data_IF_016737710323
#
_entry.id   IF_016737710323
#
_cell.length_a   1.000
_cell.length_b   1.000
_cell.length_c   1.000
_cell.angle_alpha   90.00
_cell.angle_beta   90.00
_cell.angle_gamma   90.00
#
_symmetry.space_group_name_H-M   'P 1'
#
loop_
_entity.id
_entity.type
_entity.pdbx_description
1 polymer ?
#
# COMPACT_ATOMS: atom_id res chain seq x y z
N UNK A 1 -20.48 -0.86 10.30
CA UNK A 1 -20.67 -0.65 10.96
C UNK A 1 -19.94 0.05 12.10
N UNK A 2 -19.51 1.14 12.12
CA UNK A 2 -18.78 1.93 12.88
C UNK A 2 -18.76 1.47 14.50
N UNK A 3 -18.04 0.88 15.32
CA UNK A 3 -18.52 0.88 16.54
C UNK A 3 -18.09 1.98 17.33
N UNK A 4 -17.70 3.22 16.82
CA UNK A 4 -17.69 4.34 17.55
C UNK A 4 -19.46 4.95 17.55
N UNK A 5 -20.15 4.69 17.00
CA UNK A 5 -21.59 5.09 17.27
C UNK A 5 -22.37 4.25 18.72
N UNK A 6 -21.61 3.12 18.92
CA UNK A 6 -21.81 2.61 19.73
C UNK A 6 -21.39 2.47 21.31
N UNK A 7 -20.43 3.04 21.28
CA UNK A 7 -19.51 3.29 22.32
C UNK A 7 -19.09 5.11 22.65
N UNK A 8 -19.89 5.76 23.66
CA UNK A 8 -19.87 7.05 23.61
C UNK A 8 -17.97 7.48 24.54
N UNK A 9 -17.38 6.70 25.27
CA UNK A 9 -16.48 6.22 25.45
C UNK A 9 -15.21 6.35 24.92
N UNK A 10 -15.40 5.95 23.86
CA UNK A 10 -14.53 6.12 22.83
C UNK A 10 -14.03 7.40 21.92
N UNK A 11 -15.15 8.34 22.03
CA UNK A 11 -15.32 9.50 21.14
C UNK A 11 -14.23 10.23 22.50
N UNK A 12 -14.07 10.06 23.34
CA UNK A 12 -13.54 11.11 24.49
C UNK A 12 -11.98 10.65 24.49
N UNK A 13 -11.70 9.10 23.99
CA UNK A 13 -10.29 8.63 23.64
C UNK A 13 -9.78 9.24 22.50
N UNK A 14 -10.78 9.33 22.15
CA UNK A 14 -10.23 9.85 20.24
C UNK A 14 -10.11 11.00 20.15
N UNK A 15 -10.64 12.04 21.11
CA UNK A 15 -10.39 13.27 21.25
C UNK A 15 -9.02 13.47 21.87
N UNK A 16 -9.08 13.36 23.22
CA UNK A 16 -7.32 12.90 23.59
C UNK A 16 -6.35 12.88 22.50
N UNK A 17 -6.57 12.14 21.51
CA UNK A 17 -5.27 11.93 20.87
C UNK A 17 -5.03 13.01 19.87
N UNK A 18 -3.25 13.07 19.98
CA UNK A 18 -3.01 14.25 19.34
C UNK A 18 -3.02 14.61 17.70
N UNK A 19 -2.94 15.72 17.48
CA UNK A 19 -3.41 16.05 16.17
C UNK A 19 -2.97 15.67 15.17
N UNK A 20 -1.61 15.47 15.24
CA UNK A 20 -0.80 15.40 14.21
C UNK A 20 -1.25 14.04 14.00
N UNK A 21 -1.17 12.83 14.69
CA UNK A 21 -1.17 11.55 14.80
C UNK A 21 -3.03 11.22 13.80
N UNK A 22 -3.97 11.77 14.44
CA UNK A 22 -5.67 12.19 13.45
C UNK A 22 -4.95 12.17 12.21
N UNK A 23 -4.03 13.15 11.50
CA UNK A 23 -3.68 13.89 10.19
C UNK A 23 -3.51 12.69 10.07
N UNK A 24 -2.46 12.15 9.83
CA UNK A 24 -1.66 11.36 9.67
C UNK A 24 -3.01 10.08 9.24
N UNK A 25 -3.41 9.38 10.26
CA UNK A 25 -4.28 8.59 10.18
C UNK A 25 -5.38 8.74 8.97
N UNK A 26 -5.66 9.55 9.15
CA UNK A 26 -7.25 9.92 7.95
C UNK A 26 -6.87 10.14 6.89
N UNK A 27 -5.15 10.65 6.45
CA UNK A 27 -4.54 10.95 5.02
C UNK A 27 -4.32 9.58 4.87
N UNK A 28 -3.82 8.37 5.80
CA UNK A 28 -3.00 6.75 5.31
C UNK A 28 -4.63 6.42 5.13
N UNK A 29 -5.85 6.60 5.30
CA UNK A 29 -6.89 5.84 4.98
C UNK A 29 -7.44 6.61 3.66
N UNK A 30 -6.97 7.54 3.29
CA UNK A 30 -7.73 8.20 2.04
C UNK A 30 -7.33 7.69 0.81
N UNK A 31 -8.97 7.05 0.20
CA UNK A 31 -8.98 6.68 -0.95
C UNK A 31 -8.31 7.35 -1.84
N UNK A 32 -7.90 6.77 -2.81
CA UNK A 32 -7.59 7.80 -4.08
C UNK A 32 -8.76 7.86 -4.71
N UNK A 33 -9.29 9.22 -5.20
CA UNK A 33 -10.21 9.52 -5.88
C UNK A 33 -10.16 8.58 -6.97
N UNK A 34 -11.81 7.35 -7.29
CA UNK A 34 -11.60 6.75 -8.67
C UNK A 34 -11.62 7.94 -10.08
N UNK A 35 -10.78 8.05 -10.61
CA UNK A 35 -10.98 9.00 -12.02
C UNK A 35 -12.23 8.55 -13.06
N UNK A 36 -13.08 8.75 -12.90
CA UNK A 36 -14.46 8.50 -13.77
C UNK A 36 -14.41 8.80 -15.19
N UNK A 37 -13.48 10.19 -15.16
CA UNK A 37 -13.59 11.10 -16.41
C UNK A 37 -12.38 11.19 -17.17
N UNK A 38 -11.90 10.83 -18.01
CA UNK A 38 -10.82 10.27 -19.17
C UNK A 38 -10.72 10.60 -20.62
N UNK A 39 -10.28 12.05 -20.88
CA UNK A 39 -10.65 12.46 -22.13
C UNK A 39 -10.41 11.42 -23.10
N UNK A 40 -11.25 10.88 -24.00
CA UNK A 40 -10.39 9.44 -24.49
C UNK A 40 -10.19 9.93 -26.23
N UNK A 41 -8.76 9.88 -26.73
CA UNK A 41 -8.25 10.97 -28.05
C UNK A 41 -9.52 10.12 -29.22
N UNK A 42 -9.70 8.72 -28.72
CA UNK A 42 -10.84 8.59 -30.11
C UNK A 42 -12.21 9.61 -30.58
N UNK A 43 -12.27 10.71 -29.44
CA UNK A 43 -13.50 11.43 -29.55
C UNK A 43 -13.04 12.96 -29.49
N UNK A 44 -11.70 13.29 -29.31
CA UNK A 44 -11.27 14.51 -29.73
C UNK A 44 -12.10 15.10 -31.33
N UNK A 45 -12.27 15.81 -31.63
CA UNK A 45 -12.96 16.29 -32.84
C UNK A 45 -14.68 15.84 -33.59
N UNK A 46 -15.29 15.36 -32.81
CA UNK A 46 -16.21 15.05 -33.36
C UNK A 46 -17.78 15.48 -33.09
N UNK A 47 -17.42 16.67 -31.86
CA UNK A 47 -18.52 17.76 -31.24
C UNK A 47 -18.18 18.83 -31.30
N UNK A 48 -18.56 20.29 -31.61
CA UNK A 48 -18.02 21.59 -32.05
C UNK A 48 -18.12 22.23 -30.85
N UNK A 49 -19.45 21.86 -30.07
CA UNK A 49 -20.22 22.54 -29.12
C UNK A 49 -20.26 22.08 -27.63
N UNK A 50 -19.97 20.61 -27.25
CA UNK A 50 -19.60 19.90 -25.77
C UNK A 50 -18.04 19.09 -26.22
N UNK A 51 -16.96 19.81 -24.94
CA UNK A 51 -16.52 19.29 -24.21
C UNK A 51 -16.95 17.76 -24.04
N UNK A 52 -16.81 16.68 -25.14
CA UNK A 52 -17.14 15.31 -24.89
C UNK A 52 -16.38 14.76 -23.70
N UNK A 53 -17.02 14.94 -22.47
CA UNK A 53 -16.57 13.97 -21.52
C UNK A 53 -17.57 12.64 -21.14
N UNK A 54 -17.41 12.02 -22.41
CA UNK A 54 -17.75 10.62 -21.86
C UNK A 54 -17.41 10.02 -20.62
N UNK A 55 -17.57 9.28 -19.61
CA UNK A 55 -17.54 8.34 -18.65
C UNK A 55 -16.55 7.12 -19.49
N UNK A 56 -15.28 6.98 -18.47
CA UNK A 56 -14.10 6.36 -19.71
C UNK A 56 -14.66 5.12 -20.04
N UNK A 57 -14.32 4.36 -20.80
CA UNK A 57 -14.35 2.44 -20.99
C UNK A 57 -13.42 2.11 -19.94
N UNK A 58 -12.11 3.12 -19.87
CA UNK A 58 -11.15 2.12 -18.90
C UNK A 58 -10.82 3.11 -17.34
N UNK A 59 -11.22 2.16 -16.45
CA UNK A 59 -10.80 2.43 -15.18
C UNK A 59 -9.88 2.02 -14.76
N UNK A 60 -9.24 2.79 -13.74
CA UNK A 60 -7.37 2.54 -13.61
C UNK A 60 -8.32 2.50 -12.11
N UNK A 61 -8.70 0.93 -11.83
CA UNK A 61 -8.68 0.70 -10.54
C UNK A 61 -7.44 -0.29 -10.22
N UNK A 62 -6.91 0.05 -8.91
CA UNK A 62 -5.90 -1.20 -8.95
C UNK A 62 -6.58 -2.47 -8.06
N UNK A 63 -5.61 -3.95 -8.67
CA UNK A 63 -6.07 -5.19 -8.45
C UNK A 63 -6.18 -5.01 -6.80
N UNK A 64 -7.63 -5.53 -5.97
CA UNK A 64 -7.34 -6.03 -4.97
C UNK A 64 -6.25 -6.88 -4.57
N UNK A 65 -5.50 -6.19 -3.73
CA UNK A 65 -4.34 -7.18 -2.89
C UNK A 65 -4.97 -7.90 -1.50
N UNK A 66 -4.32 -8.75 -1.27
CA UNK A 66 -4.56 -9.61 0.02
C UNK A 66 -3.48 -9.30 0.55
N UNK A 67 -3.21 -9.37 2.05
CA UNK A 67 -2.33 -9.24 3.01
C UNK A 67 -2.47 -9.92 3.91
N UNK A 68 -1.97 -11.12 4.31
CA UNK A 68 -2.14 -12.16 4.95
C UNK A 68 -1.20 -12.05 6.56
N UNK A 69 -1.77 -12.44 7.66
CA UNK A 69 -1.27 -11.94 8.79
C UNK A 69 0.33 -12.17 9.30
N UNK A 70 0.85 -12.67 8.34
CA UNK A 70 2.43 -13.01 8.26
C UNK A 70 3.26 -11.82 7.37
N UNK A 71 2.01 -10.79 6.59
CA UNK A 71 2.87 -9.73 5.88
C UNK A 71 3.09 -8.61 6.62
N UNK A 72 2.31 -8.83 8.41
CA UNK A 72 2.65 -7.72 9.00
C UNK A 72 4.07 -7.64 9.49
N UNK A 73 4.95 -9.08 9.44
CA UNK A 73 6.11 -9.24 10.19
C UNK A 73 7.37 -9.26 9.11
N UNK A 74 6.70 -9.28 8.05
CA UNK A 74 7.80 -9.01 6.47
C UNK A 74 7.85 -8.25 6.25
N UNK A 75 9.13 -7.62 5.42
CA UNK A 75 9.01 -6.29 4.15
C UNK A 75 8.54 -6.35 2.94
N UNK A 76 7.25 -6.21 2.25
CA UNK A 76 6.48 -6.74 1.28
C UNK A 76 6.88 -5.56 -0.04
N UNK A 77 7.52 -4.17 0.46
CA UNK A 77 7.13 -3.26 -0.28
C UNK A 77 6.25 -2.56 -1.02
N UNK A 78 4.69 -2.83 -0.66
CA UNK A 78 3.93 -3.09 -0.96
C UNK A 78 2.97 -4.17 -2.12
N UNK A 79 3.91 -5.17 -2.09
CA UNK A 79 3.69 -6.13 -3.04
C UNK A 79 2.58 -7.05 -2.02
N UNK A 80 1.59 -7.64 -2.39
CA UNK A 80 1.06 -8.63 -1.71
C UNK A 80 0.31 -9.93 -2.61
N UNK A 81 -0.94 -10.50 -2.43
CA UNK A 81 -1.79 -11.77 -3.00
C UNK A 81 -2.18 -10.91 -3.55
N UNK A 82 -2.53 -11.17 -4.92
CA UNK A 82 -3.48 -10.49 -5.80
C UNK A 82 -4.55 -12.27 -5.91
N UNK A 83 -5.61 -11.92 -5.78
CA UNK A 83 -6.11 -13.14 -6.11
C UNK A 83 -7.50 -12.41 -7.40
N UNK A 84 -7.13 -13.57 -8.56
CA UNK A 84 -8.28 -13.40 -9.86
C UNK A 84 -8.47 -14.51 -10.26
N UNK A 85 -8.99 -14.61 -11.46
CA UNK A 85 -9.01 -15.70 -12.59
C UNK A 85 -8.12 -15.46 -13.81
N UNK A 86 -7.28 -16.63 -13.88
CA UNK A 86 -6.72 -16.52 -15.40
C UNK A 86 -6.89 -17.48 -16.21
N UNK A 87 -6.64 -17.52 -17.42
CA UNK A 87 -6.99 -18.43 -18.57
C UNK A 87 -5.30 -18.47 -19.38
N UNK A 88 -5.74 -20.16 -19.77
CA UNK A 88 -4.23 -20.36 -20.43
C UNK A 88 -4.17 -19.72 -21.76
N UNK A 89 -5.32 -19.81 -23.01
CA UNK A 89 -5.44 -19.40 -24.07
C UNK A 89 -6.90 -18.77 -24.17
N UNK A 90 -7.59 -17.79 -25.09
CA UNK A 90 -8.09 -17.76 -25.05
C UNK A 90 -9.94 -18.25 -25.55
N UNK A 91 -9.59 -19.35 -25.83
CA UNK A 91 -10.79 -20.63 -25.79
C UNK A 91 -10.54 -22.11 -24.87
N UNK A 92 -9.55 -20.92 -23.76
CA UNK A 92 -9.81 -22.60 -22.67
C UNK A 92 -10.41 -21.68 -21.22
N UNK A 93 -10.79 -22.29 -20.56
CA UNK A 93 -11.83 -22.55 -19.68
C UNK A 93 -11.17 -21.50 -18.72
N UNK A 94 -11.92 -20.27 -17.66
CA UNK A 94 -11.35 -19.57 -16.62
C UNK A 94 -11.46 -20.30 -15.32
N UNK A 95 -10.20 -20.20 -14.55
CA UNK A 95 -9.75 -20.52 -13.33
C UNK A 95 -9.48 -19.93 -12.54
N UNK A 96 -9.99 -19.88 -11.21
CA UNK A 96 -9.24 -19.15 -10.16
C UNK A 96 -7.90 -19.51 -10.12
N UNK A 97 -7.31 -18.00 -9.39
CA UNK A 97 -5.43 -18.39 -9.52
C UNK A 97 -5.35 -17.24 -8.80
N UNK A 98 -4.17 -17.44 -7.33
CA UNK A 98 -3.81 -16.63 -6.66
C UNK A 98 -2.39 -16.29 -7.03
N UNK A 99 -1.93 -15.12 -7.15
CA UNK A 99 -0.71 -14.73 -7.63
C UNK A 99 0.40 -14.27 -6.32
N UNK A 100 1.34 -15.14 -5.61
CA UNK A 100 2.16 -14.69 -4.50
C UNK A 100 3.67 -13.77 -4.87
N UNK A 101 3.87 -12.82 -4.05
CA UNK A 101 5.29 -12.51 -4.42
C UNK A 101 6.04 -13.88 -3.67
N UNK A 102 7.74 -13.40 -4.24
CA UNK A 102 8.72 -13.99 -4.71
C UNK A 102 9.06 -13.75 -2.44
N UNK A 103 9.19 -14.47 -1.43
CA UNK A 103 9.57 -14.13 -0.46
C UNK A 103 11.02 -15.35 -0.27
N UNK A 104 12.40 -14.14 0.12
CA UNK A 104 14.03 -14.40 0.74
C UNK A 104 13.75 -13.60 2.12
N UNK A 105 14.87 -14.48 2.45
CA UNK A 105 14.85 -14.66 4.28
C UNK A 105 16.58 -13.69 4.07
N UNK A 106 16.74 -12.42 4.05
CA UNK A 106 17.57 -11.68 4.21
C UNK A 106 18.46 -11.33 5.28
N UNK A 107 19.30 -10.94 6.25
CA UNK A 107 20.46 -10.92 7.27
C UNK A 107 20.75 -8.94 6.53
N UNK A 108 20.35 -7.96 7.87
CA UNK A 108 20.56 -6.58 7.03
C UNK A 108 21.11 -6.33 8.38
N UNK A 109 21.70 -5.25 8.62
CA UNK A 109 22.93 -4.68 9.29
C UNK A 109 21.47 -2.74 9.80
N UNK A 110 21.12 -2.79 10.78
CA UNK A 110 20.86 -1.53 11.03
C UNK A 110 21.69 -0.74 11.73
N UNK A 111 22.26 1.00 11.12
CA UNK A 111 23.48 1.63 12.03
C UNK A 111 22.51 2.68 13.01
N UNK A 112 21.23 2.77 12.81
CA UNK A 112 20.55 3.41 14.06
C UNK A 112 20.06 2.71 15.32
N UNK A 113 19.60 1.10 15.05
CA UNK A 113 19.69 0.11 15.74
C UNK A 113 20.39 -0.74 16.53
N UNK A 114 21.81 -0.27 15.88
CA UNK A 114 22.92 -0.83 16.27
C UNK A 114 23.05 -2.08 16.18
N UNK A 115 22.40 -3.39 15.29
CA UNK A 115 22.43 -4.15 15.44
C UNK A 115 21.87 -5.23 13.90
N UNK A 116 22.09 -6.56 14.06
CA UNK A 116 21.58 -7.61 12.71
C UNK A 116 20.89 -7.64 13.03
N UNK A 117 19.67 -8.07 11.92
CA UNK A 117 18.40 -8.61 11.74
C UNK A 117 18.39 -9.64 10.50
N UNK A 118 16.97 -10.69 11.33
CA UNK A 118 17.12 -11.51 9.97
C UNK A 118 15.68 -10.89 9.60
N UNK A 119 15.49 -10.68 8.06
CA UNK A 119 14.14 -10.08 8.01
C UNK A 119 13.62 -10.78 6.45
N UNK A 120 12.70 -10.81 6.69
CA UNK A 120 11.71 -11.72 5.14
C UNK A 120 11.28 -10.12 3.95
N UNK A 121 11.91 -10.37 3.30
CA UNK A 121 11.93 -9.26 2.33
C UNK A 121 11.35 -10.33 0.64
N UNK A 122 10.85 -9.27 -0.07
CA UNK A 122 10.59 -9.68 -1.46
C UNK A 122 11.79 -9.12 -2.26
N UNK A 123 11.58 -9.48 -3.76
CA UNK A 123 12.73 -9.14 -4.46
C UNK A 123 12.45 -7.48 -4.97
N UNK A 124 11.36 -7.03 -5.00
CA UNK A 124 10.96 -5.61 -4.76
C UNK A 124 11.81 -4.46 -3.82
N UNK A 125 11.18 -5.38 -2.58
CA UNK A 125 11.69 -4.78 -1.17
C UNK A 125 13.63 -4.39 -1.45
N UNK A 126 13.98 -5.58 -1.69
CA UNK A 126 15.29 -5.46 -2.00
C UNK A 126 15.87 -4.47 -2.80
N UNK A 127 15.02 -4.45 -4.26
CA UNK A 127 15.78 -3.66 -4.82
C UNK A 127 15.47 -1.64 -4.27
N UNK A 128 14.18 -1.95 -3.54
CA UNK A 128 13.96 -0.34 -3.30
C UNK A 128 15.01 -0.11 -1.87
N UNK A 129 15.54 -1.14 -1.13
CA UNK A 129 16.15 -0.94 -0.32
C UNK A 129 17.74 -0.49 -0.73
N UNK A 130 18.32 -1.07 -1.64
CA UNK A 130 19.54 -0.61 -2.79
C UNK A 130 19.33 0.39 -3.19
N UNK A 131 18.38 0.80 -4.09
CA UNK A 131 17.88 2.29 -4.37
C UNK A 131 18.01 3.80 -3.58
N UNK A 132 17.69 3.05 -2.36
CA UNK A 132 17.81 4.26 -1.13
C UNK A 132 19.05 4.21 -0.75
N UNK A 133 20.22 3.00 -0.74
CA UNK A 133 21.06 3.14 -0.34
C UNK A 133 21.71 2.97 1.26
N UNK A 134 20.60 1.83 2.04
CA UNK A 134 20.17 1.59 3.03
C UNK A 134 18.90 1.01 3.46
N UNK A 135 19.13 -0.04 4.34
CA UNK A 135 17.70 -0.56 4.84
C UNK A 135 17.22 1.14 5.78
N UNK A 136 18.10 1.70 6.68
CA UNK A 136 17.26 2.79 7.32
C UNK A 136 17.12 3.51 6.79
N UNK A 137 17.80 4.09 5.70
CA UNK A 137 17.17 5.18 4.46
C UNK A 137 16.15 4.90 3.89
N UNK A 138 16.02 3.40 3.48
CA UNK A 138 14.83 2.75 3.14
C UNK A 138 13.35 3.35 3.80
N UNK A 139 13.28 2.46 5.38
CA UNK A 139 12.53 3.03 6.63
C UNK A 139 12.22 4.35 6.53
N UNK A 140 13.08 5.16 6.59
CA UNK A 140 12.69 6.31 7.06
C UNK A 140 12.33 7.49 5.57
N UNK A 141 12.85 6.90 4.60
CA UNK A 141 11.88 7.77 3.09
C UNK A 141 10.75 7.14 2.83
N UNK A 142 10.78 5.56 3.35
CA UNK A 142 9.20 5.22 2.50
C UNK A 142 7.81 5.99 3.44
N UNK A 143 7.12 6.84 2.91
CA UNK A 143 5.68 6.98 3.35
C UNK A 143 4.96 6.59 4.13
N UNK A 144 4.18 6.06 5.14
CA UNK A 144 3.76 5.19 5.87
C UNK A 144 2.02 5.10 4.65
N UNK A 145 1.65 6.02 4.31
CA UNK A 145 0.63 5.93 3.70
C UNK A 145 1.13 4.33 2.24
N UNK A 146 2.19 4.20 2.25
CA UNK A 146 2.23 3.64 0.88
C UNK A 146 3.04 2.33 1.28
N UNK A 147 3.01 2.18 2.60
CA UNK A 147 3.27 0.62 2.75
C UNK A 147 2.55 0.28 3.97
N UNK A 148 1.41 -0.91 3.55
CA UNK A 148 0.50 -1.42 4.91
C UNK A 148 1.57 -2.40 5.50
N UNK A 149 2.77 -2.25 5.94
CA UNK A 149 3.46 -2.93 6.92
C UNK A 149 3.49 -2.52 8.16
N UNK A 150 2.87 -3.68 9.20
CA UNK A 150 3.14 -3.13 10.52
C UNK A 150 5.00 -3.25 11.08
N UNK A 151 5.39 -3.99 10.38
CA UNK A 151 7.02 -4.25 10.73
C UNK A 151 7.74 -2.62 11.09
N UNK A 152 7.61 -2.45 9.54
CA UNK A 152 7.80 -0.95 9.02
C UNK A 152 7.99 0.26 9.91
N UNK A 153 6.43 0.09 9.97
CA UNK A 153 5.73 1.17 11.27
C UNK A 153 6.80 0.85 12.83
N UNK A 154 6.68 -0.05 12.94
CA UNK A 154 6.87 -0.67 14.36
C UNK A 154 8.70 0.21 14.27
N UNK A 155 9.64 -0.44 13.46
CA UNK A 155 10.82 0.24 13.31
C UNK A 155 11.32 1.48 12.91
N UNK A 156 10.04 2.25 12.31
CA UNK A 156 10.29 3.65 12.57
C UNK A 156 9.84 4.75 13.65
N UNK A 157 9.40 3.55 14.44
CA UNK A 157 8.94 4.37 15.96
C UNK A 157 10.36 4.12 16.92
N UNK A 158 10.96 3.18 16.94
CA UNK A 158 11.76 2.59 17.84
C UNK A 158 12.89 3.40 17.55
N UNK A 159 13.41 3.81 16.14
CA UNK A 159 14.12 5.12 15.47
C UNK A 159 14.03 6.65 15.80
N UNK A 160 12.73 6.77 16.30
CA UNK A 160 12.24 7.84 16.53
C UNK A 160 12.56 8.24 18.37
N UNK A 161 11.95 6.78 19.04
CA UNK A 161 12.37 7.09 20.68
C UNK A 161 14.02 7.26 21.17
N UNK A 162 14.54 6.43 20.69
CA UNK A 162 15.99 6.38 20.77
C UNK A 162 17.17 8.09 20.45
N UNK A 163 16.32 8.72 19.74
CA UNK A 163 17.07 10.25 19.83
C UNK A 163 16.88 10.86 20.92
#
# INVERSE_FOLDING_TARGET
>A
MSRILFYPHLRDVLRRLPKHYKRRYLEAHASQPINYIKTSPKLVGRTIQMENLTPGEYYDVPPKVMYPPESDRCLWAGEGIVVGNAQKNEMSDIYPRAWRPKLLQHLFYSEILNRWMTIIVTDRALQLIEQCGGLDYYILSVSVHKANERLLNALSVSAQLDV
#
